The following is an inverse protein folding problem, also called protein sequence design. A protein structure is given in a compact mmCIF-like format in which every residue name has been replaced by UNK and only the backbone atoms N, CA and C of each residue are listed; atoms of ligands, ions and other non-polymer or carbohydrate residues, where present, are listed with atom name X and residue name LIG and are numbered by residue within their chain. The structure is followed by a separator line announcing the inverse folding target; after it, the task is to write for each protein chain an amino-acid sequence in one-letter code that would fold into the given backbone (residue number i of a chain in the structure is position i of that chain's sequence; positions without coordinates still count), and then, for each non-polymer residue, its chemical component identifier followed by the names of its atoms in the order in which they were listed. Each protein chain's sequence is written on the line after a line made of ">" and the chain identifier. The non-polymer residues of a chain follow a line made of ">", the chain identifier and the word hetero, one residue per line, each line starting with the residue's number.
data_IF_693952294203
#
_entry.id   IF_693952294203
#
_cell.length_a   1.000
_cell.length_b   1.000
_cell.length_c   1.000
_cell.angle_alpha   90.00
_cell.angle_beta   90.00
_cell.angle_gamma   90.00
#
_symmetry.space_group_name_H-M   'P 1'
#
loop_
_entity.id
_entity.type
_entity.pdbx_description
1 polymer ?
#
# COMPACT_ATOMS: atom_id res chain seq x y z
N UNK A 1 -46.92 -36.95 15.31
CA UNK A 1 -45.97 -36.74 16.33
C UNK A 1 -45.57 -37.97 16.92
N UNK A 2 -44.15 -37.63 16.71
CA UNK A 2 -43.77 -38.49 17.20
C UNK A 2 -42.69 -38.34 18.82
N UNK A 3 -43.03 -39.24 19.52
CA UNK A 3 -42.64 -38.97 21.14
C UNK A 3 -41.21 -39.17 21.15
N UNK A 4 -40.80 -38.30 21.74
CA UNK A 4 -39.13 -37.98 21.89
C UNK A 4 -39.11 -38.71 23.33
N UNK A 5 -38.11 -39.84 23.13
CA UNK A 5 -38.07 -40.90 24.14
C UNK A 5 -36.83 -40.37 25.12
N UNK A 6 -36.67 -40.00 26.46
CA UNK A 6 -35.52 -39.84 27.76
C UNK A 6 -34.72 -40.69 27.78
N UNK A 7 -33.33 -40.38 26.88
CA UNK A 7 -32.31 -41.00 27.43
C UNK A 7 -31.71 -40.52 29.08
N UNK A 8 -32.12 -41.17 30.52
CA UNK A 8 -31.64 -41.23 31.49
C UNK A 8 -29.96 -41.57 31.14
N UNK A 9 -29.19 -40.30 31.91
CA UNK A 9 -27.73 -40.88 31.57
C UNK A 9 -27.40 -41.77 33.17
N UNK A 10 -27.39 -42.83 33.40
CA UNK A 10 -27.26 -43.15 34.50
C UNK A 10 -25.87 -43.00 35.18
N UNK A 11 -25.60 -42.37 36.01
CA UNK A 11 -24.48 -42.24 36.86
C UNK A 11 -24.54 -43.42 37.62
N UNK A 12 -23.18 -44.73 37.74
CA UNK A 12 -22.89 -45.30 38.20
C UNK A 12 -22.77 -45.11 39.52
N UNK A 13 -23.32 -45.12 40.64
CA UNK A 13 -22.71 -45.26 42.07
C UNK A 13 -22.64 -45.92 42.62
N UNK A 14 -21.34 -46.06 42.76
CA UNK A 14 -20.28 -47.67 43.35
C UNK A 14 -20.76 -47.79 45.34
N UNK A 15 -21.99 -48.52 45.32
CA UNK A 15 -22.09 -49.03 46.76
C UNK A 15 -21.64 -50.34 47.02
N UNK A 16 -20.51 -50.37 47.87
CA UNK A 16 -19.59 -51.69 48.61
C UNK A 16 -21.21 -52.01 49.11
N UNK A 17 -21.26 -53.61 49.17
CA UNK A 17 -21.80 -54.30 49.64
C UNK A 17 -21.83 -55.06 51.39
N UNK A 18 -22.26 -54.50 51.93
CA UNK A 18 -22.40 -55.35 53.52
C UNK A 18 -24.14 -55.51 53.51
N UNK A 19 -23.89 -57.02 53.92
CA UNK A 19 -25.22 -58.10 54.43
C UNK A 19 -25.47 -57.20 55.47
N UNK A 20 -27.01 -57.36 55.72
CA UNK A 20 -27.82 -57.96 56.57
C UNK A 20 -29.32 -57.53 56.63
N UNK A 21 -30.31 -58.75 56.57
CA UNK A 21 -31.44 -58.62 57.20
C UNK A 21 -32.91 -58.74 56.66
N UNK A 22 -33.51 -59.08 56.41
CA UNK A 22 -35.25 -58.65 56.23
C UNK A 22 -36.19 -58.13 57.14
N UNK A 23 -36.68 -57.23 56.07
CA UNK A 23 -37.80 -56.67 56.53
C UNK A 23 -38.86 -56.28 54.85
N UNK A 24 -39.62 -57.61 54.69
CA UNK A 24 -40.75 -56.87 53.53
C UNK A 24 -41.79 -55.80 54.04
N UNK A 25 -41.80 -54.72 54.01
CA UNK A 25 -42.68 -54.03 53.95
C UNK A 25 -43.81 -53.79 52.74
N UNK A 26 -44.89 -53.92 52.46
CA UNK A 26 -45.11 -53.98 51.26
C UNK A 26 -45.63 -52.79 51.19
N UNK A 27 -46.02 -52.42 49.75
CA UNK A 27 -45.78 -51.21 49.12
C UNK A 27 -47.44 -51.06 49.34
N UNK A 28 -47.09 -50.00 49.76
CA UNK A 28 -48.66 -48.90 49.77
C UNK A 28 -48.77 -48.51 48.35
N UNK A 29 -49.79 -48.81 47.56
CA UNK A 29 -50.07 -48.12 46.28
C UNK A 29 -50.85 -46.64 47.15
N UNK A 30 -50.17 -45.50 46.72
CA UNK A 30 -50.94 -44.14 46.98
C UNK A 30 -49.71 -43.04 46.80
N UNK A 31 -48.94 -43.08 46.64
CA UNK A 31 -47.58 -41.57 46.54
C UNK A 31 -47.92 -41.41 44.85
N UNK A 32 -48.89 -41.15 44.47
CA UNK A 32 -49.14 -40.23 42.95
C UNK A 32 -48.31 -39.30 42.94
N UNK A 33 -46.90 -39.92 42.20
CA UNK A 33 -46.46 -38.90 41.77
C UNK A 33 -46.17 -38.13 40.98
N UNK A 34 -47.16 -37.07 41.03
CA UNK A 34 -47.52 -36.02 39.97
C UNK A 34 -46.25 -35.74 39.22
N UNK A 35 -45.86 -36.38 37.78
CA UNK A 35 -44.56 -36.37 37.20
C UNK A 35 -45.15 -34.77 36.26
N UNK A 36 -44.97 -33.66 36.54
CA UNK A 36 -45.66 -32.15 35.59
C UNK A 36 -44.35 -32.95 35.11
N UNK A 37 -44.62 -33.25 33.60
CA UNK A 37 -44.21 -33.35 32.19
C UNK A 37 -44.03 -31.90 31.94
N UNK A 38 -42.31 -31.82 32.31
CA UNK A 38 -42.09 -30.65 31.87
C UNK A 38 -41.85 -30.65 30.24
N UNK A 39 -42.52 -29.65 29.59
CA UNK A 39 -42.79 -29.51 28.37
C UNK A 39 -41.70 -28.98 27.44
N UNK A 40 -41.01 -30.50 27.07
CA UNK A 40 -40.01 -30.16 26.40
C UNK A 40 -40.44 -29.64 25.24
N UNK A 41 -39.00 -29.14 24.47
CA UNK A 41 -38.97 -27.97 22.99
C UNK A 41 -37.42 -28.55 22.58
N UNK A 42 -38.02 -28.82 20.77
CA UNK A 42 -37.01 -29.17 19.86
C UNK A 42 -36.77 -28.04 19.69
N UNK A 43 -35.40 -27.81 19.21
CA UNK A 43 -34.70 -26.59 18.54
C UNK A 43 -33.44 -27.17 17.68
N UNK A 44 -32.75 -26.43 17.06
CA UNK A 44 -31.47 -26.97 16.13
C UNK A 44 -30.66 -25.81 16.42
N UNK A 45 -29.44 -26.26 16.95
CA UNK A 45 -28.53 -25.83 17.14
C UNK A 45 -27.57 -25.55 15.93
N UNK A 46 -27.25 -24.58 15.19
CA UNK A 46 -26.38 -24.07 13.95
C UNK A 46 -24.68 -23.50 14.90
N UNK A 47 -23.69 -24.13 15.11
CA UNK A 47 -22.40 -23.74 14.91
C UNK A 47 -21.42 -24.72 14.32
N UNK A 48 -20.58 -23.80 14.00
CA UNK A 48 -19.23 -24.19 13.14
C UNK A 48 -19.87 -25.07 11.68
N UNK A 49 -20.88 -24.09 10.84
CA UNK A 49 -21.31 -24.89 9.59
C UNK A 49 -22.46 -26.33 9.82
N UNK A 50 -22.66 -26.68 11.60
CA UNK A 50 -23.04 -27.97 11.48
C UNK A 50 -24.36 -27.70 12.46
N UNK A 51 -25.37 -28.70 11.56
CA UNK A 51 -26.49 -28.17 12.48
C UNK A 51 -26.99 -29.54 13.57
N UNK A 52 -27.25 -29.23 14.60
CA UNK A 52 -27.49 -30.47 15.59
C UNK A 52 -28.87 -29.94 16.29
N UNK A 53 -29.83 -31.12 16.23
CA UNK A 53 -31.48 -31.02 16.63
C UNK A 53 -31.32 -31.28 18.05
N UNK A 54 -32.08 -30.44 19.06
CA UNK A 54 -31.93 -31.45 20.88
C UNK A 54 -33.19 -31.45 21.00
N UNK A 55 -34.05 -31.75 22.12
CA UNK A 55 -34.85 -32.04 22.25
C UNK A 55 -34.65 -31.66 24.11
N UNK A 56 -34.83 -30.60 24.69
CA UNK A 56 -34.72 -30.21 26.07
C UNK A 56 -36.15 -29.30 26.55
N UNK A 57 -35.65 -29.43 27.76
CA UNK A 57 -36.41 -29.00 28.77
C UNK A 57 -35.90 -27.76 29.36
N UNK A 58 -35.02 -27.16 28.94
CA UNK A 58 -34.31 -26.00 29.22
C UNK A 58 -35.82 -24.57 28.93
N UNK A 59 -35.49 -23.63 29.52
CA UNK A 59 -36.37 -22.38 29.39
C UNK A 59 -35.86 -21.07 28.17
N UNK A 60 -34.63 -20.98 28.10
CA UNK A 60 -33.80 -19.90 26.98
C UNK A 60 -32.86 -20.59 26.73
N UNK A 61 -32.37 -19.67 25.26
CA UNK A 61 -31.60 -20.20 24.32
C UNK A 61 -30.20 -20.55 25.50
N UNK A 62 -29.42 -19.55 26.24
CA UNK A 62 -27.97 -19.67 26.49
C UNK A 62 -28.16 -21.32 27.61
N UNK A 63 -29.07 -21.49 28.13
CA UNK A 63 -29.10 -22.69 29.09
C UNK A 63 -29.12 -24.02 28.25
N UNK A 64 -29.74 -23.87 26.81
CA UNK A 64 -29.73 -25.11 26.29
C UNK A 64 -28.21 -25.13 25.45
N UNK A 65 -28.08 -24.20 25.29
CA UNK A 65 -26.22 -23.94 24.25
C UNK A 65 -25.34 -24.88 25.71
N UNK A 66 -25.56 -24.10 27.03
CA UNK A 66 -24.77 -25.01 27.60
C UNK A 66 -25.27 -26.64 28.70
N UNK A 67 -26.07 -26.83 27.99
CA UNK A 67 -26.78 -28.64 28.19
C UNK A 67 -26.42 -28.98 26.87
N UNK A 68 -26.12 -28.50 25.88
CA UNK A 68 -25.61 -28.78 24.60
C UNK A 68 -24.08 -29.31 24.32
N UNK A 69 -23.11 -28.64 25.73
CA UNK A 69 -21.89 -28.57 25.42
C UNK A 69 -21.44 -27.54 24.96
N UNK A 70 -22.15 -26.81 24.46
CA UNK A 70 -22.16 -25.32 23.27
C UNK A 70 -21.29 -24.20 24.30
N UNK A 71 -20.14 -24.38 24.29
CA UNK A 71 -19.62 -23.13 25.04
C UNK A 71 -19.46 -22.12 23.85
N UNK A 72 -19.85 -20.58 24.52
CA UNK A 72 -19.72 -19.32 23.95
C UNK A 72 -18.69 -18.79 24.25
N UNK A 73 -17.57 -17.97 23.64
CA UNK A 73 -17.01 -17.15 23.79
C UNK A 73 -17.31 -15.66 24.35
N UNK A 74 -16.59 -15.07 24.91
CA UNK A 74 -16.96 -13.45 25.41
C UNK A 74 -17.52 -12.75 24.35
N UNK A 75 -17.31 -12.76 22.83
CA UNK A 75 -17.26 -12.04 21.96
C UNK A 75 -18.35 -13.27 20.82
N UNK A 76 -18.97 -14.24 21.16
CA UNK A 76 -19.58 -15.00 20.17
C UNK A 76 -20.69 -14.13 19.76
N UNK A 77 -21.36 -14.43 19.00
CA UNK A 77 -22.56 -13.97 18.55
C UNK A 77 -23.67 -15.01 18.40
N UNK A 78 -24.29 -15.20 19.41
CA UNK A 78 -25.83 -16.21 19.39
C UNK A 78 -27.00 -15.55 19.10
N UNK A 79 -27.88 -16.00 17.98
CA UNK A 79 -28.96 -15.41 17.68
C UNK A 79 -30.33 -16.69 17.46
N UNK A 80 -31.23 -16.72 18.51
CA UNK A 80 -31.94 -15.66 19.38
C UNK A 80 -30.61 -14.97 20.77
N UNK A 81 -31.15 -14.09 21.47
CA UNK A 81 -29.94 -13.67 22.43
C UNK A 81 -30.29 -15.33 23.16
N UNK A 82 -29.22 -15.16 24.09
CA UNK A 82 -28.81 -15.99 25.43
C UNK A 82 -29.97 -16.09 26.35
N UNK A 83 -31.06 -15.17 26.66
CA UNK A 83 -32.01 -14.84 27.49
C UNK A 83 -32.99 -14.95 26.62
N UNK A 84 -33.47 -15.24 25.23
CA UNK A 84 -34.47 -15.59 24.93
C UNK A 84 -35.59 -17.05 25.01
N UNK A 85 -36.27 -16.78 25.54
CA UNK A 85 -37.61 -17.77 25.72
C UNK A 85 -37.25 -18.83 24.84
N UNK A 86 -36.99 -20.50 24.85
CA UNK A 86 -37.36 -21.06 23.73
C UNK A 86 -39.07 -21.73 22.94
N UNK A 87 -38.99 -21.59 21.90
CA UNK A 87 -39.97 -22.09 21.02
C UNK A 87 -39.51 -23.65 20.28
N UNK A 88 -40.75 -24.45 19.76
CA UNK A 88 -40.79 -25.55 19.52
C UNK A 88 -40.37 -25.19 18.03
N UNK A 89 -39.12 -25.94 17.40
CA UNK A 89 -38.46 -25.59 16.04
C UNK A 89 -37.88 -24.13 15.94
N UNK A 90 -37.49 -23.64 16.77
CA UNK A 90 -36.45 -22.62 16.95
C UNK A 90 -35.38 -23.17 16.62
N UNK A 91 -34.68 -21.84 15.78
CA UNK A 91 -32.83 -22.15 15.59
C UNK A 91 -32.15 -21.46 15.84
N UNK A 92 -31.29 -21.94 16.44
CA UNK A 92 -29.80 -21.11 17.36
C UNK A 92 -29.06 -21.11 16.75
N UNK A 93 -28.57 -20.14 15.96
CA UNK A 93 -26.81 -19.80 15.47
C UNK A 93 -26.41 -19.17 16.36
N UNK A 94 -24.89 -20.08 16.44
CA UNK A 94 -24.02 -19.63 16.97
C UNK A 94 -22.75 -19.31 16.06
N UNK A 95 -22.18 -17.77 15.67
CA UNK A 95 -21.04 -17.58 15.25
C UNK A 95 -20.29 -16.89 15.90
N UNK A 96 -18.85 -18.28 15.77
CA UNK A 96 -17.72 -17.62 16.18
C UNK A 96 -17.29 -16.57 16.21
N UNK A 97 -16.41 -15.70 16.82
CA UNK A 97 -16.21 -14.41 16.76
C UNK A 97 -14.85 -14.11 17.21
N UNK A 98 -13.72 -13.72 16.18
CA UNK A 98 -12.37 -13.30 17.05
C UNK A 98 -11.94 -12.78 16.54
N UNK A 99 -10.79 -11.74 16.90
CA UNK A 99 -10.23 -10.51 16.43
C UNK A 99 -8.51 -10.83 16.80
N UNK A 100 -8.23 -10.49 15.67
CA UNK A 100 -6.11 -11.25 15.02
C UNK A 100 -5.93 -10.18 14.74
N UNK A 101 -4.38 -9.35 15.25
CA UNK A 101 -3.55 -8.48 14.95
C UNK A 101 -3.27 -8.99 13.94
N UNK A 102 -3.26 -8.81 12.55
CA UNK A 102 -2.77 -8.78 11.14
C UNK A 102 -1.36 -7.61 11.37
N UNK A 103 -0.18 -8.41 11.01
CA UNK A 103 0.91 -7.79 10.17
C UNK A 103 1.38 -7.22 8.88
N UNK A 104 1.01 -6.50 8.51
CA UNK A 104 1.41 -5.86 6.54
C UNK A 104 2.98 -5.33 6.49
N UNK A 105 3.77 -6.19 5.59
CA UNK A 105 4.96 -5.31 5.52
C UNK A 105 4.47 -4.60 4.44
N UNK A 106 4.81 -3.24 4.03
CA UNK A 106 5.09 -2.17 3.07
C UNK A 106 6.58 -1.29 2.86
N UNK A 107 6.82 -1.08 1.62
CA UNK A 107 8.24 -1.04 1.45
C UNK A 107 8.26 0.91 1.68
N UNK A 108 8.99 1.47 2.05
CA UNK A 108 9.18 3.00 1.31
C UNK A 108 10.27 3.20 0.79
N UNK A 109 9.79 4.06 -0.50
CA UNK A 109 11.05 4.49 -1.28
C UNK A 109 12.12 5.27 -0.66
N UNK A 110 13.06 5.42 -1.34
CA UNK A 110 14.12 6.25 -1.07
C UNK A 110 14.46 7.15 -2.07
N UNK A 111 15.18 8.00 -1.60
CA UNK A 111 15.42 9.70 -2.78
C UNK A 111 16.36 9.15 -3.65
N UNK A 112 16.71 10.15 -4.42
CA UNK A 112 18.12 10.46 -4.39
C UNK A 112 18.81 12.19 -4.00
N UNK A 113 19.92 11.68 -3.81
CA UNK A 113 20.29 12.86 -3.22
C UNK A 113 21.81 13.56 -4.04
N UNK A 114 21.55 14.49 -4.50
CA UNK A 114 22.49 14.67 -5.41
C UNK A 114 23.48 15.85 -5.12
N UNK A 115 24.93 15.74 -4.85
CA UNK A 115 25.82 16.39 -4.70
C UNK A 115 26.81 16.90 -5.60
N UNK A 116 27.09 18.15 -5.53
CA UNK A 116 28.05 18.80 -6.38
C UNK A 116 29.52 18.56 -6.05
N UNK A 117 30.24 18.08 -6.82
CA UNK A 117 31.68 18.20 -6.89
C UNK A 117 32.54 18.80 -7.91
N UNK A 118 33.64 19.52 -7.67
CA UNK A 118 34.38 19.69 -8.68
C UNK A 118 35.78 18.65 -8.59
N UNK A 119 35.63 17.07 -8.04
CA UNK A 119 36.77 16.46 -8.14
C UNK A 119 35.95 15.34 -9.44
N UNK A 120 34.92 15.73 -9.92
CA UNK A 120 34.84 14.72 -11.39
C UNK A 120 34.20 16.05 -12.70
N UNK A 121 34.43 15.16 -13.34
CA UNK A 121 34.83 16.71 -15.17
C UNK A 121 33.27 16.92 -15.10
N UNK A 122 32.72 17.90 -15.54
CA UNK A 122 31.42 18.54 -15.38
C UNK A 122 30.00 17.30 -16.02
N UNK A 123 29.10 17.03 -15.35
CA UNK A 123 28.07 16.67 -16.29
C UNK A 123 28.85 14.78 -15.91
N UNK A 124 29.80 14.73 -15.37
CA UNK A 124 30.29 13.16 -14.56
C UNK A 124 29.61 13.28 -13.88
N UNK A 125 29.00 11.96 -13.79
CA UNK A 125 27.72 11.86 -12.82
C UNK A 125 28.25 9.99 -12.06
N UNK A 126 28.47 9.73 -10.73
CA UNK A 126 29.27 8.94 -10.42
C UNK A 126 28.04 9.21 -8.95
N UNK A 127 27.19 7.32 -8.84
CA UNK A 127 27.43 6.90 -7.81
C UNK A 127 27.85 6.68 -6.79
N UNK A 128 27.47 6.75 -5.62
CA UNK A 128 28.43 7.05 -4.16
C UNK A 128 28.05 6.09 -3.39
N UNK A 129 26.56 6.01 -3.43
CA UNK A 129 26.05 4.88 -2.68
C UNK A 129 24.80 4.85 -3.19
N UNK A 130 24.47 3.51 -3.14
CA UNK A 130 22.84 2.93 -3.50
C UNK A 130 22.32 3.12 -2.53
N UNK A 131 20.75 3.50 -3.38
CA UNK A 131 19.67 3.67 -2.21
C UNK A 131 18.95 2.30 -2.15
N UNK A 132 18.79 1.80 -0.63
CA UNK A 132 18.11 0.96 -0.31
C UNK A 132 16.32 0.87 0.08
N UNK A 133 15.56 0.85 0.12
CA UNK A 133 14.05 1.25 -0.07
C UNK A 133 13.30 0.82 1.53
N UNK A 134 13.06 1.56 2.70
CA UNK A 134 12.50 1.23 3.77
C UNK A 134 11.74 0.24 3.68
N UNK A 135 11.18 -0.11 5.33
CA UNK A 135 10.13 -1.07 5.60
C UNK A 135 8.92 -0.30 6.54
N UNK A 136 8.20 -0.49 6.46
CA UNK A 136 7.08 0.36 7.11
C UNK A 136 5.89 -1.23 7.74
N UNK A 137 5.25 -1.47 8.82
CA UNK A 137 4.59 -2.51 9.15
C UNK A 137 3.33 -1.69 9.92
N UNK A 138 1.99 -2.36 8.81
CA UNK A 138 0.93 -1.60 8.66
C UNK A 138 0.36 -3.06 9.75
N UNK A 139 -0.26 -2.63 11.00
CA UNK A 139 -1.10 -3.08 12.00
C UNK A 139 -2.72 -3.06 11.81
N UNK A 140 -3.10 -4.15 11.67
CA UNK A 140 -4.24 -4.46 11.62
C UNK A 140 -5.26 -5.07 12.88
N UNK A 141 -6.48 -4.70 12.89
CA UNK A 141 -7.14 -5.74 13.39
C UNK A 141 -8.31 -6.09 12.98
N UNK A 142 -8.19 -7.49 12.64
CA UNK A 142 -9.31 -8.27 11.77
C UNK A 142 -9.97 -8.71 12.54
N UNK A 143 -11.21 -8.42 12.39
CA UNK A 143 -12.86 -9.28 13.17
C UNK A 143 -13.03 -10.61 12.38
N UNK A 144 -13.04 -11.78 12.85
CA UNK A 144 -13.24 -12.81 12.05
C UNK A 144 -14.69 -13.60 12.37
N UNK A 145 -15.26 -14.09 11.70
CA UNK A 145 -17.00 -14.48 11.70
C UNK A 145 -16.54 -16.21 11.34
N UNK A 146 -16.69 -17.30 12.11
CA UNK A 146 -16.83 -18.63 11.75
C UNK A 146 -15.43 -18.46 10.38
N UNK A 147 -14.34 -17.93 11.02
CA UNK A 147 -13.38 -18.15 10.63
C UNK A 147 -12.76 -17.33 8.82
N UNK A 148 -13.77 -16.68 8.89
CA UNK A 148 -13.89 -15.56 7.61
C UNK A 148 -13.65 -14.05 7.94
N UNK A 149 -12.70 -13.35 7.47
CA UNK A 149 -12.54 -12.43 7.74
C UNK A 149 -14.30 -11.09 7.36
N UNK A 150 -14.59 -10.97 8.12
CA UNK A 150 -15.92 -9.56 7.94
C UNK A 150 -15.19 -8.19 7.92
N UNK A 151 -14.12 -7.76 8.82
CA UNK A 151 -14.09 -6.54 8.73
C UNK A 151 -12.77 -6.49 9.01
N UNK A 152 -11.46 -5.62 8.85
CA UNK A 152 -10.37 -5.17 8.76
C UNK A 152 -10.38 -3.67 9.54
N UNK A 153 -9.55 -3.75 10.37
CA UNK A 153 -9.45 -2.07 10.93
C UNK A 153 -8.35 -1.83 11.07
N UNK A 154 -7.89 -0.43 10.34
CA UNK A 154 -6.09 -0.07 10.44
C UNK A 154 -6.08 0.22 12.14
N UNK A 155 -4.86 -0.26 12.86
CA UNK A 155 -5.03 0.25 14.30
C UNK A 155 -3.37 1.64 14.62
N UNK A 156 -2.58 1.24 13.13
CA UNK A 156 -1.45 1.84 13.05
C UNK A 156 -0.27 1.42 12.53
N UNK A 157 0.99 2.05 12.60
CA UNK A 157 1.76 2.27 11.27
C UNK A 157 3.29 2.18 11.91
N UNK A 158 4.48 1.41 11.81
CA UNK A 158 5.34 2.12 12.51
C UNK A 158 6.69 1.84 11.47
N UNK A 159 7.48 2.64 11.31
CA UNK A 159 8.83 2.35 10.45
C UNK A 159 9.70 0.96 11.18
N UNK A 160 9.71 0.03 10.64
CA UNK A 160 11.21 -1.01 10.92
C UNK A 160 12.29 -1.09 10.52
N UNK A 161 12.14 0.01 9.08
CA UNK A 161 13.79 0.03 8.25
C UNK A 161 13.35 1.18 7.84
N UNK A 162 14.51 2.35 8.10
CA UNK A 162 14.52 3.46 7.53
C UNK A 162 14.94 3.28 5.55
N UNK A 163 14.59 4.05 4.93
CA UNK A 163 15.06 4.37 3.41
C UNK A 163 16.47 4.67 3.98
N UNK A 164 17.68 4.20 2.70
CA UNK A 164 18.87 4.46 2.66
C UNK A 164 18.87 5.72 0.80
N UNK A 165 18.90 6.46 1.58
CA UNK A 165 19.05 7.60 0.13
C UNK A 165 20.16 7.29 -1.02
N UNK A 166 19.85 7.42 -2.37
CA UNK A 166 20.69 7.01 -3.62
C UNK A 166 21.66 8.02 -3.39
N UNK A 167 23.02 7.96 -3.25
CA UNK A 167 23.85 9.33 -3.47
C UNK A 167 24.82 9.87 -5.01
N UNK A 168 24.40 10.40 -5.44
CA UNK A 168 25.00 11.44 -7.11
C UNK A 168 25.72 11.90 -6.67
N UNK A 169 27.12 11.51 -6.74
CA UNK A 169 27.95 13.06 -6.71
C UNK A 169 28.06 13.42 -8.44
N UNK A 170 28.03 14.65 -8.61
CA UNK A 170 27.81 15.49 -10.22
C UNK A 170 29.11 16.26 -10.23
N UNK A 171 29.74 16.39 -11.16
CA UNK A 171 31.26 17.22 -11.30
C UNK A 171 30.58 18.96 -11.86
N UNK A 172 31.00 19.44 -11.55
CA UNK A 172 30.32 20.86 -11.05
C UNK A 172 31.32 22.10 -11.67
N UNK A 173 32.20 21.72 -11.76
CA UNK A 173 32.91 22.72 -12.23
C UNK A 173 33.56 22.22 -13.29
N UNK A 174 33.99 22.79 -14.67
CA UNK A 174 34.62 23.32 -15.90
C UNK A 174 35.56 24.19 -16.50
N UNK A 175 36.32 23.69 -17.38
CA UNK A 175 37.44 24.03 -18.07
C UNK A 175 36.83 24.45 -19.86
N UNK A 176 36.67 25.76 -19.82
CA UNK A 176 36.52 25.44 -21.23
C UNK A 176 37.62 25.39 -21.59
N UNK A 177 37.67 24.56 -22.76
CA UNK A 177 38.92 24.79 -23.98
C UNK A 177 38.96 26.18 -24.35
N UNK A 178 40.28 26.65 -23.76
CA UNK A 178 40.99 27.97 -23.93
C UNK A 178 40.60 28.98 -22.72
N UNK A 179 39.99 29.41 -22.50
CA UNK A 179 38.59 30.00 -21.88
C UNK A 179 38.56 30.34 -20.37
N UNK A 180 39.03 29.48 -19.53
CA UNK A 180 38.81 29.35 -18.33
C UNK A 180 38.19 29.02 -17.50
N UNK A 181 37.88 28.78 -15.95
CA UNK A 181 36.68 28.36 -14.99
C UNK A 181 35.25 28.33 -15.33
N UNK A 182 34.50 27.54 -14.96
CA UNK A 182 33.22 27.80 -14.78
C UNK A 182 32.54 27.52 -13.29
N UNK A 183 31.22 28.12 -13.14
CA UNK A 183 30.77 27.13 -11.84
C UNK A 183 29.74 26.85 -12.27
N UNK A 184 29.07 25.69 -12.02
CA UNK A 184 28.02 24.87 -12.62
C UNK A 184 26.57 24.84 -11.65
N UNK A 185 25.31 25.60 -11.51
CA UNK A 185 24.23 25.75 -10.68
C UNK A 185 23.81 24.12 -10.68
N UNK A 186 23.22 24.08 -12.27
CA UNK A 186 22.55 22.99 -12.47
C UNK A 186 22.94 22.35 -13.72
N UNK A 187 22.27 20.95 -13.81
CA UNK A 187 22.85 20.20 -14.80
C UNK A 187 21.52 19.65 -15.29
N UNK A 188 21.47 19.58 -16.70
CA UNK A 188 19.82 18.95 -17.09
C UNK A 188 20.32 18.06 -18.37
N UNK A 189 19.87 16.91 -18.33
CA UNK A 189 19.95 16.29 -19.91
C UNK A 189 18.97 16.68 -20.79
N UNK A 190 19.11 17.18 -21.90
CA UNK A 190 18.01 17.55 -22.72
C UNK A 190 18.50 17.07 -23.93
N UNK A 191 17.21 17.04 -24.60
CA UNK A 191 16.99 16.56 -26.34
C UNK A 191 17.50 17.53 -27.05
N UNK A 192 18.29 17.43 -27.85
CA UNK A 192 19.22 18.35 -28.46
C UNK A 192 18.76 18.81 -29.95
N UNK A 193 18.05 19.52 -30.82
CA UNK A 193 18.42 20.07 -32.36
C UNK A 193 19.52 21.09 -32.61
N UNK A 194 19.72 20.88 -33.91
CA UNK A 194 19.91 21.98 -34.18
C UNK A 194 19.25 22.73 -35.55
N UNK A 195 20.06 24.30 -35.41
CA UNK A 195 18.98 24.99 -36.60
C UNK A 195 20.30 26.04 -36.96
N UNK A 196 19.96 26.81 -38.07
CA UNK A 196 21.18 27.73 -38.88
C UNK A 196 20.07 28.62 -38.76
N UNK A 197 20.34 30.10 -38.84
CA UNK A 197 19.37 31.64 -38.72
C UNK A 197 19.17 31.99 -40.14
N UNK A 198 19.73 31.33 -40.86
CA UNK A 198 19.32 32.23 -41.99
C UNK A 198 17.88 31.73 -42.77
N UNK A 199 18.19 31.96 -44.33
CA UNK A 199 16.93 32.29 -44.77
C UNK A 199 16.13 30.72 -45.52
N UNK A 200 17.35 29.73 -45.55
CA UNK A 200 16.79 28.70 -45.77
C UNK A 200 16.09 27.76 -44.58
N UNK A 201 16.40 28.32 -43.55
CA UNK A 201 16.24 27.24 -41.92
C UNK A 201 14.72 28.08 -41.40
N UNK A 202 14.89 29.64 -41.55
CA UNK A 202 14.16 30.38 -40.89
C UNK A 202 13.02 31.32 -42.24
N UNK A 203 13.36 30.95 -43.36
CA UNK A 203 12.29 31.57 -44.01
C UNK A 203 13.71 33.32 -44.35
N UNK A 204 12.67 33.37 -46.06
CA UNK A 204 13.22 34.86 -46.70
C UNK A 204 13.39 35.95 -45.79
N UNK A 205 12.32 35.90 -45.05
CA UNK A 205 12.18 37.41 -44.20
C UNK A 205 12.42 37.33 -42.68
N UNK A 206 12.46 36.32 -42.51
CA UNK A 206 13.77 36.04 -41.06
C UNK A 206 14.53 37.27 -40.68
N UNK A 207 13.93 38.24 -40.01
CA UNK A 207 14.90 39.06 -39.31
C UNK A 207 16.72 38.85 -38.29
N UNK A 208 16.90 37.20 -38.24
CA UNK A 208 17.85 36.99 -37.60
C UNK A 208 17.96 37.27 -36.16
N UNK A 209 16.96 37.65 -35.31
CA UNK A 209 16.58 38.36 -34.31
C UNK A 209 16.26 37.44 -33.55
N UNK A 210 16.53 37.14 -32.35
CA UNK A 210 15.99 36.28 -30.96
C UNK A 210 15.05 36.83 -30.40
N UNK A 211 14.63 35.90 -29.44
CA UNK A 211 12.88 36.57 -28.65
C UNK A 211 13.94 37.39 -27.48
N UNK A 212 15.09 36.85 -26.92
CA UNK A 212 15.85 37.95 -26.10
C UNK A 212 16.67 39.20 -27.28
N UNK A 213 16.25 39.27 -28.18
CA UNK A 213 16.67 40.35 -29.04
C UNK A 213 18.13 40.08 -29.99
N UNK A 214 18.81 39.01 -29.04
CA UNK A 214 20.19 38.73 -29.95
C UNK A 214 20.33 38.67 -31.17
N UNK A 215 21.26 38.70 -31.67
CA UNK A 215 21.71 37.87 -33.32
C UNK A 215 21.54 36.50 -33.29
N UNK A 216 20.70 35.84 -33.69
CA UNK A 216 20.52 34.40 -33.80
C UNK A 216 21.96 33.90 -34.87
N UNK A 217 22.65 32.84 -34.21
CA UNK A 217 23.87 31.88 -34.57
C UNK A 217 24.36 30.99 -33.31
N UNK A 218 25.49 30.94 -33.82
CA UNK A 218 25.83 30.05 -32.79
C UNK A 218 26.51 30.63 -31.67
N UNK A 219 26.20 29.82 -30.76
CA UNK A 219 26.46 30.37 -29.15
C UNK A 219 24.97 31.01 -28.62
N UNK A 220 24.11 30.97 -29.36
CA UNK A 220 23.02 31.15 -29.03
C UNK A 220 21.86 30.37 -29.50
N UNK A 221 20.73 29.51 -28.06
CA UNK A 221 19.81 28.71 -28.09
C UNK A 221 18.59 28.82 -27.79
N UNK A 222 18.07 28.18 -28.42
CA UNK A 222 16.27 28.51 -27.50
C UNK A 222 16.08 27.25 -26.76
N UNK A 223 15.28 27.78 -25.96
CA UNK A 223 15.47 26.41 -24.77
C UNK A 223 13.59 27.11 -23.99
N UNK A 224 12.89 26.48 -23.25
CA UNK A 224 11.74 26.84 -22.49
C UNK A 224 11.96 27.37 -21.46
N UNK A 225 11.25 28.28 -21.14
CA UNK A 225 12.00 30.03 -19.92
C UNK A 225 11.62 29.47 -18.96
N UNK A 226 10.15 28.64 -18.67
CA UNK A 226 10.21 27.74 -17.08
C UNK A 226 11.15 26.82 -16.81
N UNK A 227 12.08 26.23 -17.80
CA UNK A 227 12.69 25.49 -16.93
C UNK A 227 14.60 25.92 -17.36
N UNK A 228 14.86 27.13 -18.55
CA UNK A 228 15.95 27.68 -17.94
C UNK A 228 15.67 29.35 -18.54
N UNK A 229 16.05 30.12 -17.74
CA UNK A 229 15.29 31.42 -17.93
C UNK A 229 16.13 32.36 -19.47
N UNK A 230 15.80 32.93 -19.87
CA UNK A 230 16.38 33.96 -21.18
C UNK A 230 17.39 34.76 -20.57
N UNK A 231 18.80 34.47 -21.16
CA UNK A 231 19.98 35.66 -20.63
C UNK A 231 20.98 34.74 -20.28
N UNK A 232 20.28 33.09 -19.64
CA UNK A 232 21.29 32.36 -18.62
C UNK A 232 22.05 31.53 -19.54
N UNK A 233 23.22 32.22 -18.86
CA UNK A 233 24.67 31.29 -19.53
C UNK A 233 24.90 29.69 -19.72
N UNK A 234 25.29 29.29 -20.76
CA UNK A 234 25.31 27.59 -20.70
C UNK A 234 26.57 26.72 -21.26
N UNK A 235 27.07 26.05 -20.60
CA UNK A 235 27.99 25.21 -20.96
C UNK A 235 27.61 24.16 -22.02
N UNK A 236 27.37 23.62 -23.03
CA UNK A 236 26.46 22.27 -23.83
C UNK A 236 27.69 21.69 -24.14
N UNK A 237 27.96 20.21 -24.00
CA UNK A 237 28.85 19.35 -24.09
C UNK A 237 28.59 19.06 -25.42
N UNK A 238 29.95 18.93 -25.80
CA UNK A 238 29.78 18.76 -27.71
C UNK A 238 29.63 19.83 -28.66
N UNK A 239 28.67 20.73 -28.09
CA UNK A 239 28.81 22.35 -28.77
C UNK A 239 29.70 23.55 -27.91
N UNK A 240 29.63 23.64 -26.65
CA UNK A 240 30.70 24.88 -26.07
C UNK A 240 29.54 25.98 -25.50
N UNK A 241 30.21 26.50 -25.45
CA UNK A 241 29.29 28.13 -24.87
C UNK A 241 28.25 28.44 -25.04
N UNK A 242 26.73 28.68 -24.92
CA UNK A 242 25.76 29.18 -25.38
C UNK A 242 25.46 30.12 -24.15
N UNK A 243 23.97 31.10 -25.01
CA UNK A 243 23.11 31.66 -24.28
C UNK A 243 22.08 31.36 -24.41
N UNK A 244 21.28 31.11 -23.03
CA UNK A 244 19.28 31.40 -23.92
C UNK A 244 19.34 32.15 -24.58
N UNK A 245 19.14 32.30 -25.36
CA UNK A 245 18.41 33.44 -25.99
C UNK A 245 16.89 33.65 -27.21
N UNK A 246 16.70 32.38 -27.04
CA UNK A 246 15.68 32.51 -27.72
C UNK A 246 14.26 31.43 -27.19
N UNK A 247 13.47 31.35 -27.56
CA UNK A 247 12.23 30.38 -27.74
C UNK A 247 11.48 29.88 -28.46
N UNK A 248 11.44 29.11 -29.31
CA UNK A 248 10.71 27.89 -30.12
C UNK A 248 9.25 27.48 -29.52
N UNK A 249 8.37 27.57 -30.41
CA UNK A 249 6.83 27.14 -30.22
C UNK A 249 7.27 25.50 -29.77
N UNK A 250 7.94 25.13 -30.57
CA UNK A 250 8.55 23.01 -30.55
C UNK A 250 9.20 22.94 -29.04
N UNK A 251 10.22 23.75 -28.71
CA UNK A 251 10.97 23.54 -27.47
C UNK A 251 10.38 23.84 -26.46
N UNK A 252 9.87 22.95 -26.13
CA UNK A 252 9.17 22.52 -24.79
C UNK A 252 10.01 21.74 -23.42
N UNK A 253 9.60 22.04 -22.50
CA UNK A 253 10.93 21.44 -21.18
C UNK A 253 12.18 21.41 -21.74
N UNK A 254 12.98 20.02 -21.21
CA UNK A 254 14.19 19.41 -21.79
C UNK A 254 14.30 19.33 -23.08
N UNK A 255 13.63 20.01 -23.62
CA UNK A 255 13.70 20.58 -24.96
C UNK A 255 15.35 21.64 -25.19
N UNK A 256 16.28 21.69 -26.06
CA UNK A 256 16.86 22.80 -26.53
C UNK A 256 17.07 22.79 -28.11
N UNK A 257 17.36 24.10 -28.09
CA UNK A 257 17.69 24.63 -29.91
C UNK A 257 18.50 24.54 -30.50
N UNK A 258 19.97 24.19 -30.82
CA UNK A 258 21.37 24.88 -30.90
C UNK A 258 21.68 25.56 -32.42
N UNK A 259 21.85 26.52 -32.16
CA UNK A 259 22.42 27.77 -33.31
C UNK A 259 23.37 27.20 -33.69
N UNK A 260 23.68 27.03 -35.43
CA UNK A 260 24.93 27.04 -36.17
C UNK A 260 25.33 27.87 -36.90
N UNK A 261 26.37 28.61 -37.54
CA UNK A 261 26.83 29.21 -38.08
C UNK A 261 26.16 29.06 -39.73
N UNK A 262 26.07 27.58 -39.87
CA UNK A 262 25.94 27.08 -40.99
C UNK A 262 25.09 26.09 -41.71
N UNK A 263 24.66 25.94 -42.40
CA UNK A 263 23.28 24.74 -42.52
C UNK A 263 24.02 23.43 -42.56
N UNK A 264 24.89 23.47 -43.09
CA UNK A 264 25.65 21.73 -42.92
C UNK A 264 26.59 21.33 -41.49
N UNK A 265 26.77 22.34 -40.75
CA UNK A 265 27.28 22.25 -39.38
C UNK A 265 25.98 22.02 -38.66
N UNK A 266 24.65 22.29 -38.68
CA UNK A 266 23.43 22.19 -38.01
C UNK A 266 22.53 20.60 -38.41
N UNK A 267 23.25 20.27 -40.10
CA UNK A 267 22.77 18.88 -40.24
C UNK A 267 23.42 17.60 -39.83
N UNK A 268 24.87 18.14 -39.60
CA UNK A 268 26.27 17.55 -39.34
C UNK A 268 25.76 17.18 -37.89
N UNK A 269 25.63 17.83 -36.94
CA UNK A 269 24.90 17.69 -35.54
C UNK A 269 24.15 17.18 -34.97
N UNK A 270 22.63 16.75 -35.72
CA UNK A 270 21.53 16.22 -36.08
C UNK A 270 20.74 16.26 -34.70
N UNK A 271 19.75 15.08 -34.27
CA UNK A 271 19.32 15.44 -33.35
C UNK A 271 20.07 13.89 -32.13
N UNK A 272 20.07 14.88 -30.41
CA UNK A 272 21.01 14.00 -30.01
C UNK A 272 20.56 14.45 -28.68
N UNK A 273 20.85 13.83 -27.07
CA UNK A 273 20.48 13.92 -26.19
C UNK A 273 22.19 14.84 -26.04
N UNK A 274 22.07 15.50 -24.90
CA UNK A 274 23.21 16.64 -24.45
C UNK A 274 23.49 16.83 -23.05
N UNK A 275 24.35 17.03 -22.64
CA UNK A 275 24.41 17.39 -20.77
C UNK A 275 24.68 18.99 -21.10
N UNK A 276 23.99 19.59 -20.10
CA UNK A 276 23.69 21.57 -20.73
C UNK A 276 24.10 21.28 -18.93
N UNK A 277 25.04 22.44 -18.51
CA UNK A 277 25.14 22.97 -17.68
C UNK A 277 25.14 24.28 -17.39
N UNK A 278 24.07 24.45 -16.57
CA UNK A 278 23.26 26.00 -15.97
C UNK A 278 24.81 26.59 -15.43
N UNK A 279 25.21 27.87 -16.10
CA UNK A 279 25.79 28.88 -15.52
C UNK A 279 25.72 29.48 -14.28
N UNK A 280 26.41 29.83 -13.36
CA UNK A 280 26.06 31.31 -12.56
C UNK A 280 26.43 32.56 -13.09
#
# INVERSE_FOLDING_TARGET
>A
MQRCEFRLARTALSVVIGFTLFAAVAANRDDAVQAQRLATVNVIIRSNGIDRQICTAQTTVGATLKEAGVEVGPIDMVTPTTNQRLKDGMVITVVRVSNVVEVEKQPIAFDSVKTFTTALRPGQVIQRAAGEPGEKLIRYVVRYEDGKAVKRTHIGAEVAKQPKNKVLSIGSRGRYTSRGEFRTRKILKMSASAYEPGPRSCGKYASGRTASGLQAGYGVVAVDPTVIALGTKLYIEGYGYAIAGDRGRAIKGNRIDLGFATVREALNFGRKSVIVHVLD
#
